data_IF_754552524318
#
_entry.id   IF_754552524318
#
_cell.length_a   1.000
_cell.length_b   1.000
_cell.length_c   1.000
_cell.angle_alpha   90.00
_cell.angle_beta   90.00
_cell.angle_gamma   90.00
#
_symmetry.space_group_name_H-M   'P 1'
#
loop_
_entity.id
_entity.type
_entity.pdbx_description
1 polymer ?
#
# COMPACT_ATOMS: atom_id res chain seq x y z
N UNK A 1 -37.35 18.11 -33.32
CA UNK A 1 -37.27 16.30 -33.42
C UNK A 1 -35.87 15.84 -34.12
N UNK A 2 -35.22 15.68 -35.21
CA UNK A 2 -34.07 15.37 -35.40
C UNK A 2 -32.54 16.44 -34.59
N UNK A 3 -32.66 16.76 -33.98
CA UNK A 3 -31.83 17.63 -33.41
C UNK A 3 -31.81 16.76 -32.23
N UNK A 4 -32.62 16.27 -31.29
CA UNK A 4 -32.75 16.33 -29.90
C UNK A 4 -31.66 14.50 -30.30
N UNK A 5 -32.06 13.86 -30.90
CA UNK A 5 -31.23 12.78 -31.18
C UNK A 5 -29.99 12.52 -31.17
N UNK A 6 -29.06 13.48 -31.79
CA UNK A 6 -27.90 14.00 -31.91
C UNK A 6 -27.31 14.39 -30.55
N UNK A 7 -27.94 14.86 -29.42
CA UNK A 7 -27.38 15.08 -28.17
C UNK A 7 -27.98 14.01 -27.70
N UNK A 8 -28.55 12.72 -27.42
CA UNK A 8 -28.89 11.93 -26.83
C UNK A 8 -28.26 10.77 -26.84
N UNK A 9 -26.90 11.03 -28.13
CA UNK A 9 -26.31 10.10 -28.62
C UNK A 9 -24.55 10.46 -28.63
N UNK A 10 -24.61 12.29 -27.97
CA UNK A 10 -23.53 12.49 -27.19
C UNK A 10 -23.36 11.58 -25.67
N UNK A 11 -24.63 12.27 -25.29
CA UNK A 11 -25.26 11.47 -23.75
C UNK A 11 -24.44 9.92 -23.51
N UNK A 12 -24.43 9.21 -24.42
CA UNK A 12 -24.23 7.85 -24.23
C UNK A 12 -23.28 7.43 -24.52
N UNK A 13 -21.99 8.30 -25.26
CA UNK A 13 -20.33 8.14 -25.87
C UNK A 13 -20.15 8.88 -24.08
N UNK A 14 -20.80 9.64 -23.51
CA UNK A 14 -19.75 10.37 -22.50
C UNK A 14 -20.08 9.52 -21.15
N UNK A 15 -20.93 8.35 -21.24
CA UNK A 15 -21.32 6.55 -20.36
C UNK A 15 -20.11 6.70 -20.48
N UNK A 16 -19.20 6.26 -21.65
CA UNK A 16 -18.16 5.05 -21.84
C UNK A 16 -16.74 5.35 -21.29
N UNK A 17 -16.88 6.37 -20.66
CA UNK A 17 -15.63 6.35 -20.17
C UNK A 17 -15.51 6.38 -18.62
N UNK A 18 -16.23 5.80 -17.73
CA UNK A 18 -16.00 5.34 -16.46
C UNK A 18 -15.39 3.99 -16.52
N UNK A 19 -14.51 3.58 -17.38
CA UNK A 19 -13.36 3.23 -17.09
C UNK A 19 -12.98 3.33 -15.59
N UNK A 20 -13.40 2.85 -14.35
CA UNK A 20 -12.84 3.65 -13.04
C UNK A 20 -11.38 2.43 -13.16
N UNK A 21 -10.64 3.56 -13.36
CA UNK A 21 -8.95 2.85 -12.98
C UNK A 21 -8.94 2.19 -11.79
N UNK A 22 -8.86 0.98 -11.78
CA UNK A 22 -9.24 0.37 -11.06
C UNK A 22 -7.88 -0.32 -10.73
N UNK A 23 -7.69 0.57 -9.58
CA UNK A 23 -5.91 0.14 -9.25
C UNK A 23 -5.81 -1.24 -9.51
N UNK A 24 -4.35 -1.85 -9.76
CA UNK A 24 -4.22 -3.20 -9.95
C UNK A 24 -4.26 -3.88 -8.97
N UNK A 25 -3.75 -3.14 -7.69
CA UNK A 25 -3.36 -3.84 -6.48
C UNK A 25 -4.78 -3.97 -5.89
N UNK A 26 -5.83 -3.37 -6.20
CA UNK A 26 -7.30 -3.41 -5.31
C UNK A 26 -7.72 -4.89 -6.38
N UNK A 27 -7.07 -5.44 -7.51
CA UNK A 27 -7.99 -6.22 -8.74
C UNK A 27 -7.06 -7.91 -7.96
N UNK A 28 -5.46 -7.59 -7.39
CA UNK A 28 -4.80 -8.35 -7.09
C UNK A 28 -5.27 -8.99 -5.12
N UNK A 29 -5.55 -7.92 -4.83
CA UNK A 29 -6.50 -7.84 -3.30
C UNK A 29 -7.38 -8.31 -3.55
N UNK A 30 -8.25 -8.49 -4.45
CA UNK A 30 -9.86 -8.82 -4.48
C UNK A 30 -9.69 -10.48 -4.75
N UNK A 31 -8.62 -10.58 -5.38
CA UNK A 31 -8.64 -12.43 -5.20
C UNK A 31 -8.50 -12.91 -4.10
N UNK A 32 -7.82 -12.24 -2.77
CA UNK A 32 -6.89 -12.42 -1.54
C UNK A 32 -8.15 -11.86 -0.50
N UNK A 33 -9.23 -11.11 -0.75
CA UNK A 33 -10.62 -10.81 -0.13
C UNK A 33 -11.02 -12.07 0.38
N UNK A 34 -11.25 -13.21 0.06
CA UNK A 34 -11.29 -14.43 0.22
C UNK A 34 -11.14 -15.44 1.10
N UNK A 35 -9.48 -15.22 1.14
CA UNK A 35 -8.93 -16.35 1.57
C UNK A 35 -8.94 -15.61 3.41
N UNK A 36 -8.86 -16.74 4.39
CA UNK A 36 -8.12 -16.57 5.57
C UNK A 36 -6.79 -16.77 5.92
N UNK A 37 -6.07 -17.32 4.69
CA UNK A 37 -4.63 -16.78 5.12
C UNK A 37 -4.07 -15.29 4.53
N UNK A 38 -4.96 -14.79 4.56
CA UNK A 38 -3.94 -13.10 4.67
C UNK A 38 -4.71 -12.56 5.58
N UNK A 39 -3.98 -11.80 6.40
CA UNK A 39 -3.91 -10.72 7.03
C UNK A 39 -4.22 -9.77 6.46
N UNK A 40 -5.42 -9.09 6.31
CA UNK A 40 -5.88 -7.58 5.48
C UNK A 40 -5.87 -6.24 6.41
N UNK A 41 -5.30 -5.96 5.54
CA UNK A 41 -5.09 -3.99 6.29
C UNK A 41 -5.52 -3.05 5.23
N UNK A 42 -6.53 -2.22 5.93
CA UNK A 42 -7.25 -1.52 5.30
C UNK A 42 -7.44 0.29 6.24
N UNK A 43 -6.30 1.13 5.49
CA UNK A 43 -6.24 2.21 6.44
C UNK A 43 -7.37 3.39 5.41
N UNK A 44 -8.35 3.65 5.84
CA UNK A 44 -8.99 5.06 5.12
C UNK A 44 -8.44 5.90 4.94
N UNK A 45 -8.73 7.01 4.38
CA UNK A 45 -8.43 8.69 4.38
C UNK A 45 -9.13 9.07 5.67
N UNK A 46 -10.16 8.85 6.10
CA UNK A 46 -10.83 8.88 7.37
C UNK A 46 -9.92 9.02 8.64
N UNK A 47 -9.10 7.81 8.53
CA UNK A 47 -8.67 7.51 9.59
C UNK A 47 -7.19 8.73 9.78
N UNK A 48 -6.61 9.11 8.54
CA UNK A 48 -5.86 10.32 8.42
C UNK A 48 -6.66 11.56 8.53
N UNK A 49 -8.05 11.65 8.36
CA UNK A 49 -9.09 13.07 8.90
C UNK A 49 -8.85 13.38 10.72
N UNK A 50 -9.40 12.12 11.10
CA UNK A 50 -9.23 11.89 12.93
C UNK A 50 -7.53 12.10 13.06
N UNK A 51 -6.52 11.97 12.31
CA UNK A 51 -5.13 11.98 13.02
C UNK A 51 -4.85 13.68 12.52
N UNK A 52 -5.12 14.75 11.51
CA UNK A 52 -4.82 15.52 11.19
C UNK A 52 -5.36 16.68 12.40
N UNK A 53 -6.95 16.40 13.00
CA UNK A 53 -8.04 16.71 13.71
C UNK A 53 -7.26 17.05 15.33
N UNK A 54 -6.12 15.98 15.53
CA UNK A 54 -5.59 16.19 17.19
C UNK A 54 -4.07 17.06 16.70
N UNK A 55 -4.30 18.05 17.52
CA UNK A 55 -3.25 18.91 17.23
C UNK A 55 -1.72 18.41 17.89
N UNK A 56 -1.25 18.76 16.38
CA UNK A 56 0.54 18.45 15.87
C UNK A 56 0.95 19.49 16.92
N UNK A 57 1.90 18.85 17.70
CA UNK A 57 2.58 19.41 19.10
C UNK A 57 3.91 20.07 18.67
N UNK A 58 4.48 19.62 17.17
CA UNK A 58 5.82 19.63 16.76
C UNK A 58 5.68 20.03 15.09
N UNK A 59 6.37 20.77 14.70
CA UNK A 59 6.52 21.13 13.36
C UNK A 59 6.86 19.90 12.17
N UNK A 60 7.29 18.81 12.93
CA UNK A 60 7.44 17.60 12.01
C UNK A 60 6.51 16.98 11.87
N UNK A 61 5.35 16.68 13.12
CA UNK A 61 4.61 16.12 13.23
C UNK A 61 3.79 17.09 12.07
N UNK A 62 3.23 18.01 11.76
CA UNK A 62 2.35 18.92 11.12
C UNK A 62 3.03 18.51 9.55
N UNK A 63 4.06 18.56 9.58
CA UNK A 63 4.80 18.22 8.33
C UNK A 63 4.29 16.40 7.83
N UNK A 64 3.96 15.97 9.02
CA UNK A 64 3.13 14.33 7.95
C UNK A 64 1.97 14.42 8.11
N UNK A 65 1.19 15.02 8.81
CA UNK A 65 -0.36 15.16 8.78
C UNK A 65 -0.64 16.18 7.47
N UNK A 66 -0.12 16.78 6.63
CA UNK A 66 -0.01 17.49 5.70
C UNK A 66 0.14 16.30 4.67
N UNK A 67 1.76 15.43 5.00
CA UNK A 67 1.80 14.33 3.98
C UNK A 67 0.42 13.00 3.83
N UNK A 68 0.17 12.96 4.66
CA UNK A 68 -0.66 12.05 4.85
C UNK A 68 -2.58 12.75 4.77
N UNK A 69 -2.48 13.73 4.61
CA UNK A 69 -3.90 14.28 4.39
C UNK A 69 -4.51 14.38 2.82
N UNK A 70 -3.59 13.95 1.72
CA UNK A 70 -4.06 13.39 0.45
C UNK A 70 -3.49 11.93 -0.08
N UNK A 71 -3.84 11.19 0.90
CA UNK A 71 -3.82 9.98 0.96
C UNK A 71 -5.11 9.65 0.97
N UNK A 72 -5.56 8.37 -0.01
CA UNK A 72 -7.29 8.06 0.55
C UNK A 72 -6.55 7.36 1.36
N UNK A 73 -5.55 6.23 1.05
CA UNK A 73 -5.49 4.99 2.07
C UNK A 73 -4.20 4.44 1.95
N UNK A 74 -4.56 3.00 2.51
CA UNK A 74 -3.28 2.20 3.03
C UNK A 74 -4.00 1.17 2.77
N UNK A 75 -3.31 -0.20 1.28
CA UNK A 75 -4.17 -0.86 2.10
C UNK A 75 -2.42 -2.52 1.63
N UNK A 76 -2.65 -3.25 2.57
CA UNK A 76 -1.63 -4.27 2.78
C UNK A 76 -2.01 -5.99 2.71
N UNK A 77 -1.75 -6.48 2.40
CA UNK A 77 -2.03 -8.02 2.77
C UNK A 77 -0.82 -9.28 3.09
N UNK A 78 -1.16 -9.33 4.14
CA UNK A 78 0.45 -9.99 4.55
C UNK A 78 0.07 -11.53 5.06
N UNK A 79 0.93 -12.56 4.37
CA UNK A 79 0.22 -13.90 5.21
C UNK A 79 1.69 -14.71 5.75
N UNK A 80 1.23 -14.60 6.81
CA UNK A 80 2.14 -15.49 7.71
C UNK A 80 2.50 -16.77 7.25
N UNK A 81 3.36 -17.52 7.40
CA UNK A 81 3.62 -18.76 7.24
C UNK A 81 3.54 -19.43 5.62
N UNK A 82 3.29 -18.51 5.12
CA UNK A 82 3.87 -19.09 3.33
C UNK A 82 4.50 -20.21 3.16
N UNK A 83 3.96 -21.02 2.07
CA UNK A 83 4.57 -22.32 1.79
C UNK A 83 5.58 -21.97 1.14
N UNK A 84 5.81 -21.05 0.26
CA UNK A 84 6.92 -19.96 -0.34
C UNK A 84 6.53 -18.97 -0.68
N UNK A 85 6.73 -17.87 -0.18
CA UNK A 85 6.49 -16.60 -0.11
C UNK A 85 7.19 -15.31 -1.22
N UNK A 86 8.61 -16.65 -2.28
CA UNK A 86 9.28 -15.62 -2.93
C UNK A 86 8.46 -16.04 -4.53
N UNK A 87 8.10 -17.54 -4.51
CA UNK A 87 7.27 -17.55 -5.66
C UNK A 87 5.65 -16.53 -5.25
N UNK A 88 5.15 -16.24 -4.20
CA UNK A 88 4.15 -15.31 -4.29
C UNK A 88 4.61 -13.78 -4.51
N UNK A 89 5.99 -13.46 -4.32
CA UNK A 89 6.11 -12.34 -5.01
C UNK A 89 6.66 -12.26 -6.59
N UNK A 90 6.99 -13.00 -6.85
CA UNK A 90 7.51 -13.39 -8.56
C UNK A 90 5.70 -13.05 -8.96
N UNK A 91 4.92 -14.00 -8.69
CA UNK A 91 3.73 -13.83 -9.51
C UNK A 91 2.92 -12.48 -8.82
N UNK A 92 3.01 -11.55 -7.84
CA UNK A 92 2.79 -10.57 -7.49
C UNK A 92 2.74 -9.40 -8.37
N UNK A 93 4.07 -9.71 -8.48
CA UNK A 93 5.33 -8.89 -9.93
C UNK A 93 4.53 -8.71 -11.06
N UNK A 94 4.61 -10.12 -11.51
CA UNK A 94 4.00 -10.28 -13.23
C UNK A 94 2.65 -9.68 -13.49
N UNK A 95 1.82 -9.71 -12.31
CA UNK A 95 0.41 -9.76 -12.51
C UNK A 95 0.58 -8.18 -11.93
N UNK A 96 0.91 -7.51 -11.53
CA UNK A 96 0.94 -5.99 -11.34
C UNK A 96 1.36 -5.28 -12.61
N UNK A 97 2.60 -6.31 -13.28
CA UNK A 97 3.27 -5.31 -14.79
C UNK A 97 2.37 -5.95 -15.94
N UNK A 98 1.48 -7.00 -15.64
CA UNK A 98 0.39 -6.98 -16.78
C UNK A 98 -0.52 -6.27 -16.72
N UNK A 99 -0.95 -5.44 -15.39
CA UNK A 99 -2.39 -4.52 -15.14
C UNK A 99 -2.04 -3.49 -15.33
N UNK A 100 -0.65 -2.45 -15.71
CA UNK A 100 -0.79 -1.23 -16.12
C UNK A 100 0.82 -0.70 -15.55
N UNK A 101 1.19 0.33 -15.67
CA UNK A 101 2.59 0.74 -15.76
C UNK A 101 3.38 1.34 -14.39
N UNK A 102 3.16 0.06 -13.83
CA UNK A 102 4.24 -0.02 -12.65
C UNK A 102 5.45 0.59 -12.98
N UNK A 103 6.40 1.95 -12.60
CA UNK A 103 7.87 1.59 -12.21
C UNK A 103 8.17 1.82 -11.28
N UNK A 104 9.51 0.55 -11.54
CA UNK A 104 10.13 -0.02 -10.45
C UNK A 104 11.11 1.20 -10.03
N UNK A 105 11.17 1.73 -8.15
CA UNK A 105 11.97 2.17 -7.77
C UNK A 105 12.95 2.04 -7.39
N UNK A 106 12.81 0.94 -6.29
CA UNK A 106 13.99 0.10 -5.97
C UNK A 106 13.84 -1.38 -5.82
N UNK A 107 14.72 -2.40 -6.05
CA UNK A 107 14.79 -3.53 -5.86
C UNK A 107 15.78 -3.92 -4.69
N UNK A 108 15.67 -4.65 -3.60
CA UNK A 108 16.62 -5.28 -2.90
C UNK A 108 16.00 -6.92 -3.04
N UNK A 109 17.32 -7.70 -3.59
CA UNK A 109 17.40 -9.37 -3.84
C UNK A 109 18.04 -9.96 -3.11
N UNK A 110 17.89 -10.49 -2.11
CA UNK A 110 18.95 -11.57 -1.40
C UNK A 110 18.87 -13.11 -1.08
N UNK A 111 19.50 -13.90 -0.47
CA UNK A 111 18.90 -15.11 -0.40
C UNK A 111 18.00 -15.20 0.62
N UNK A 112 17.58 -14.46 1.74
CA UNK A 112 16.79 -14.52 2.43
C UNK A 112 15.06 -13.62 2.13
N UNK A 113 15.66 -12.86 1.31
CA UNK A 113 14.16 -12.00 0.87
C UNK A 113 14.08 -11.03 -0.15
N UNK A 114 12.95 -11.59 -0.88
CA UNK A 114 13.10 -9.94 -1.88
C UNK A 114 12.28 -9.23 -1.59
N UNK A 115 12.36 -7.79 -1.99
CA UNK A 115 11.54 -6.30 -1.70
C UNK A 115 11.78 -6.03 -3.09
N UNK A 116 10.44 -5.28 -3.54
CA UNK A 116 10.36 -4.32 -4.45
C UNK A 116 9.13 -3.07 -4.30
N UNK A 117 9.66 -1.75 -4.63
CA UNK A 117 9.31 -0.45 -4.09
C UNK A 117 9.04 -0.43 -6.06
N UNK A 118 7.68 -0.05 -5.84
CA UNK A 118 7.14 0.39 -7.50
C UNK A 118 6.07 1.65 -7.19
N UNK A 119 6.11 2.70 -8.34
CA UNK A 119 4.76 3.75 -8.23
C UNK A 119 4.19 3.34 -9.64
N UNK A 120 2.83 4.17 -9.65
CA UNK A 120 2.10 4.20 -10.45
C UNK A 120 1.22 5.43 -10.54
N UNK A 121 2.17 6.20 -11.90
CA UNK A 121 1.91 7.80 -12.25
C UNK A 121 0.94 7.45 -13.52
N UNK A 122 0.93 9.29 -13.75
CA UNK A 122 0.13 9.16 -15.11
C UNK A 122 1.59 9.96 -16.13
N UNK A 123 2.91 10.18 -15.56
CA UNK A 123 3.75 11.00 -15.95
C UNK A 123 3.74 12.73 -14.61
N UNK A 124 2.72 13.20 -14.40
CA UNK A 124 2.50 14.42 -13.60
C UNK A 124 2.37 13.96 -12.16
N UNK A 125 1.60 13.21 -11.87
CA UNK A 125 1.58 12.88 -10.59
C UNK A 125 1.50 10.85 -10.36
N UNK A 126 1.97 10.73 -8.75
CA UNK A 126 1.87 9.35 -8.27
C UNK A 126 0.61 9.61 -8.15
N UNK A 127 0.30 8.03 -8.53
CA UNK A 127 -1.28 8.02 -7.85
C UNK A 127 -1.42 6.95 -6.50
N UNK A 128 0.24 6.07 -6.58
CA UNK A 128 0.18 4.57 -5.77
C UNK A 128 1.55 4.27 -5.79
N UNK A 129 2.03 4.39 -4.43
CA UNK A 129 3.54 3.97 -4.07
C UNK A 129 3.22 2.59 -3.32
N UNK A 130 3.68 1.20 -3.53
CA UNK A 130 3.69 -0.36 -3.43
C UNK A 130 4.81 -0.78 -3.28
N UNK A 131 4.71 -1.60 -2.15
CA UNK A 131 6.01 -2.42 -1.52
C UNK A 131 5.37 -3.98 -1.61
N UNK A 132 6.20 -4.98 -2.22
CA UNK A 132 5.96 -6.15 -2.60
C UNK A 132 7.45 -6.26 -1.92
N UNK A 133 6.98 -7.73 -1.11
CA UNK A 133 8.20 -8.78 -0.10
C UNK A 133 8.06 -10.01 -0.25
N UNK A 134 8.87 -10.81 -0.45
CA UNK A 134 8.81 -12.22 -0.23
C UNK A 134 10.12 -12.75 0.54
N UNK A 135 9.74 -14.03 1.05
CA UNK A 135 10.87 -14.11 2.17
C UNK A 135 10.36 -15.99 2.27
N UNK A 136 10.98 -16.70 2.29
CA UNK A 136 10.79 -18.53 2.82
C UNK A 136 9.30 -18.67 3.03
N UNK A 137 8.85 -17.50 4.11
CA UNK A 137 7.79 -17.92 5.10
C UNK A 137 6.52 -16.91 4.96
N UNK A 138 6.76 -15.91 4.61
CA UNK A 138 6.02 -14.62 4.78
C UNK A 138 6.02 -13.64 3.03
N UNK A 139 4.85 -13.53 3.00
CA UNK A 139 4.57 -12.41 1.93
C UNK A 139 3.88 -11.60 2.44
N UNK A 140 4.32 -9.96 1.91
CA UNK A 140 3.53 -9.24 2.03
C UNK A 140 3.55 -7.97 0.79
N UNK A 141 2.63 -7.87 0.27
CA UNK A 141 2.28 -6.47 -0.31
C UNK A 141 1.34 -5.41 0.15
N UNK A 142 1.86 -4.04 0.08
CA UNK A 142 1.28 -2.85 0.73
C UNK A 142 1.36 -2.52 -0.34
N UNK A 143 -0.24 -0.69 -0.51
CA UNK A 143 -0.25 -0.07 -1.18
C UNK A 143 -0.41 1.11 -0.62
N UNK A 144 0.18 2.12 -0.66
CA UNK A 144 -0.56 3.31 -0.52
C UNK A 144 -1.19 3.83 -1.82
N UNK A 145 -2.31 4.75 -1.49
CA UNK A 145 -2.42 5.34 -2.97
C UNK A 145 -3.80 6.40 -2.33
N UNK A 146 -3.27 7.44 -3.41
CA UNK A 146 -3.96 8.80 -3.33
C UNK A 146 -2.95 9.71 -4.36
N UNK A 147 -3.21 10.86 -3.56
CA UNK A 147 -2.48 12.07 -4.21
C UNK A 147 -1.26 12.43 -3.80
N UNK A 148 -0.17 11.52 -4.13
CA UNK A 148 1.31 10.99 -3.46
C UNK A 148 2.16 12.36 -4.41
N UNK A 149 2.39 13.01 -2.90
CA UNK A 149 3.71 14.01 -3.78
C UNK A 149 5.24 13.37 -3.24
N UNK A 150 6.17 12.87 -4.25
CA UNK A 150 7.12 12.37 -3.42
C UNK A 150 7.92 13.45 -2.39
N UNK A 151 7.75 14.13 -2.22
CA UNK A 151 8.46 14.98 -1.67
C UNK A 151 7.79 14.60 0.48
N UNK A 152 6.97 14.07 0.13
CA UNK A 152 5.78 14.01 1.63
C UNK A 152 6.56 12.21 1.90
N UNK A 153 6.66 11.39 0.80
CA UNK A 153 7.25 10.19 0.86
C UNK A 153 8.40 9.79 2.06
N UNK A 154 9.28 11.09 1.40
CA UNK A 154 10.67 10.92 2.05
C UNK A 154 10.58 11.54 3.25
N UNK A 155 9.55 12.20 3.77
CA UNK A 155 9.11 12.62 5.05
C UNK A 155 8.16 11.28 6.08
N UNK A 156 7.58 10.88 5.42
CA UNK A 156 6.68 9.26 5.85
C UNK A 156 7.98 8.74 6.04
N UNK A 157 9.07 8.05 5.24
CA UNK A 157 10.04 7.25 5.20
C UNK A 157 11.02 7.31 6.89
N UNK A 158 11.52 8.89 6.95
CA UNK A 158 11.70 9.62 8.28
C UNK A 158 10.87 9.35 9.24
N UNK A 159 9.51 9.12 9.21
CA UNK A 159 8.53 8.38 10.30
C UNK A 159 8.84 7.23 10.92
N UNK A 160 8.48 6.46 9.47
CA UNK A 160 8.44 5.18 10.19
C UNK A 160 9.80 4.55 10.67
N UNK A 161 10.69 5.18 10.23
CA UNK A 161 12.14 5.01 10.51
C UNK A 161 12.08 5.66 12.18
N UNK A 162 11.56 6.37 12.44
CA UNK A 162 11.35 6.83 14.41
C UNK A 162 10.79 6.22 14.75
N UNK A 163 8.98 5.64 14.31
CA UNK A 163 7.93 4.92 14.77
C UNK A 163 7.89 3.20 14.82
N UNK A 164 8.50 3.12 13.68
CA UNK A 164 8.30 1.63 12.70
C UNK A 164 8.56 0.60 13.71
N UNK A 165 7.75 0.00 13.54
CA UNK A 165 6.72 -1.51 14.07
C UNK A 165 7.12 -1.71 15.89
N UNK A 166 7.75 -0.47 16.41
CA UNK A 166 7.29 -0.95 18.20
C UNK A 166 5.74 -0.66 18.38
N UNK A 167 5.00 -0.12 17.59
CA UNK A 167 3.34 0.31 17.99
C UNK A 167 2.12 -0.86 17.48
N UNK A 168 2.86 -1.92 16.10
CA UNK A 168 1.57 -2.65 16.17
C UNK A 168 2.22 -3.91 16.37
N UNK A 169 1.59 -4.16 17.66
CA UNK A 169 1.70 -5.42 18.24
C UNK A 169 1.18 -6.41 17.74
N UNK A 170 1.60 -6.94 16.82
CA UNK A 170 1.77 -8.60 16.01
C UNK A 170 3.03 -9.05 15.78
N UNK A 171 3.97 -8.36 16.65
CA UNK A 171 5.13 -9.33 17.21
C UNK A 171 4.86 -10.15 18.58
N UNK A 172 3.93 -11.22 18.39
CA UNK A 172 3.79 -12.02 19.40
C UNK A 172 5.21 -11.71 21.03
N UNK A 173 4.74 -11.44 22.38
CA UNK A 173 5.85 -11.91 22.89
C UNK A 173 6.17 -13.39 23.40
N UNK A 174 7.37 -13.37 22.60
CA UNK A 174 7.87 -14.62 22.81
C UNK A 174 8.43 -14.50 24.24
N UNK A 175 7.76 -15.32 25.38
CA UNK A 175 8.59 -15.53 27.02
C UNK A 175 9.53 -16.71 26.18
N UNK A 176 10.78 -16.49 26.62
CA UNK A 176 11.55 -17.65 27.69
C UNK A 176 12.09 -17.12 28.38
N UNK A 177 12.04 -17.30 29.99
CA UNK A 177 13.06 -16.77 30.68
C UNK A 177 14.18 -18.31 30.82
N UNK A 178 15.33 -18.27 31.27
CA UNK A 178 15.77 -18.90 32.38
C UNK A 178 17.42 -18.30 33.08
N UNK A 179 17.03 -18.12 34.43
CA UNK A 179 17.74 -18.34 35.48
C UNK A 179 19.29 -18.41 35.43
N UNK A 180 19.54 -17.74 36.61
CA UNK A 180 20.53 -18.34 37.73
C UNK A 180 21.16 -16.76 38.36
N UNK A 181 20.37 -16.94 39.37
CA UNK A 181 20.94 -17.17 40.89
C UNK A 181 22.76 -16.81 41.09
N UNK A 182 23.06 -16.00 41.68
CA UNK A 182 23.15 -16.19 43.20
C UNK A 182 24.04 -15.33 43.80
N UNK A 183 23.91 -14.70 44.86
CA UNK A 183 25.03 -13.92 45.59
C UNK A 183 25.61 -12.93 46.05
#
# INVERSE_FOLDING_TARGET
>A
MKKVYGFLAVLILLSAGVAAQENAIATYFTDYLGSDDFTKISVTGKMFSLFTELDAKDEDEQAILEAISKLKGIKGLVRQHAEDGNAMYVDAIQRMEAGGSYDELMTFDNVKEKVRFMIRDDGDQIHELTMVRGAEKEFIIMTLYGDIDLSAISKLSRVMRVHGFDKFGMLGEGEDNHHKRNN
#
